data_IF_773371517428
#
_entry.id   IF_773371517428
#
_cell.length_a   1.000
_cell.length_b   1.000
_cell.length_c   1.000
_cell.angle_alpha   90.00
_cell.angle_beta   90.00
_cell.angle_gamma   90.00
#
_symmetry.space_group_name_H-M   'P 1'
#
loop_
_entity.id
_entity.type
_entity.pdbx_description
1 polymer ?
#
# COMPACT_ATOMS: atom_id res chain seq x y z
N UNK A 1 13.80 8.34 -0.80
CA UNK A 1 13.38 6.90 0.07
C UNK A 1 14.49 6.08 -0.05
N UNK A 2 15.46 5.95 -1.29
CA UNK A 2 16.33 4.65 -1.26
C UNK A 2 17.54 4.69 -0.04
N UNK A 3 17.84 5.95 0.20
CA UNK A 3 19.04 5.79 1.35
C UNK A 3 18.28 6.24 2.90
N UNK A 4 17.15 6.41 2.96
CA UNK A 4 16.64 6.73 4.27
C UNK A 4 15.68 5.45 4.49
N UNK A 5 14.83 4.70 3.80
CA UNK A 5 14.49 3.64 3.82
C UNK A 5 14.98 2.61 2.81
N UNK A 6 15.85 1.89 2.97
CA UNK A 6 16.68 1.05 2.02
C UNK A 6 15.51 -0.34 2.20
N UNK A 7 15.38 -0.84 3.07
CA UNK A 7 14.58 -2.01 3.53
C UNK A 7 12.88 -2.23 2.85
N UNK A 8 12.48 -1.07 2.80
CA UNK A 8 10.86 -0.67 2.44
C UNK A 8 11.39 -0.47 0.90
N UNK A 9 12.24 0.06 0.26
CA UNK A 9 12.26 0.12 -1.03
C UNK A 9 12.67 -1.47 -1.57
N UNK A 10 13.38 -2.19 -0.42
CA UNK A 10 14.05 -3.42 -1.28
C UNK A 10 12.69 -4.09 -1.13
N UNK A 11 11.91 -4.70 0.12
CA UNK A 11 10.39 -4.44 0.05
C UNK A 11 9.57 -4.47 -1.18
N UNK A 12 9.24 -3.00 -1.24
CA UNK A 12 8.67 -2.94 -2.20
C UNK A 12 8.76 -3.23 -3.56
N UNK A 13 10.29 -3.31 -4.39
CA UNK A 13 10.73 -4.06 -5.29
C UNK A 13 10.26 -5.48 -5.62
N UNK A 14 11.10 -6.02 -4.34
CA UNK A 14 10.75 -7.86 -4.46
C UNK A 14 9.47 -8.06 -4.24
N UNK A 15 8.56 -7.54 -3.93
CA UNK A 15 7.19 -7.67 -3.80
C UNK A 15 6.01 -7.04 -5.35
N UNK A 16 6.92 -6.71 -6.11
CA UNK A 16 6.35 -6.13 -7.06
C UNK A 16 7.16 -6.98 -8.58
N UNK A 17 7.98 -7.48 -8.03
CA UNK A 17 8.72 -8.19 -9.23
C UNK A 17 8.41 -8.89 -10.31
N UNK A 18 7.42 -9.61 -9.97
CA UNK A 18 6.51 -10.38 -10.64
C UNK A 18 4.93 -9.89 -10.80
N UNK A 19 4.91 -8.66 -10.86
CA UNK A 19 3.65 -8.15 -11.56
C UNK A 19 4.03 -7.52 -12.64
N UNK A 20 3.22 -7.47 -13.96
CA UNK A 20 3.13 -6.68 -14.94
C UNK A 20 3.65 -5.20 -14.74
N UNK A 21 4.33 -4.92 -15.61
CA UNK A 21 5.56 -4.30 -15.62
C UNK A 21 4.52 -2.72 -15.14
N UNK A 22 3.67 -2.18 -16.11
CA UNK A 22 3.13 -1.14 -15.23
C UNK A 22 2.11 -0.81 -14.01
N UNK A 23 1.98 -2.33 -13.62
CA UNK A 23 1.37 -2.51 -12.58
C UNK A 23 2.10 -1.74 -11.39
N UNK A 24 3.48 -2.77 -11.79
CA UNK A 24 4.53 -2.52 -10.23
C UNK A 24 5.12 -1.15 -10.61
N UNK A 25 5.32 -0.66 -11.11
CA UNK A 25 5.39 0.66 -11.93
C UNK A 25 4.52 1.67 -10.79
N UNK A 26 3.35 1.53 -11.25
CA UNK A 26 2.06 2.08 -10.29
C UNK A 26 2.19 1.96 -8.91
N UNK A 27 2.52 0.86 -8.30
CA UNK A 27 2.67 0.50 -7.15
C UNK A 27 3.50 1.20 -6.62
N UNK A 28 4.87 1.08 -7.22
CA UNK A 28 6.20 2.18 -6.29
C UNK A 28 5.88 3.26 -6.59
N UNK A 29 5.18 3.73 -7.95
CA UNK A 29 5.04 5.21 -7.73
C UNK A 29 3.31 5.73 -6.65
N UNK A 30 2.87 4.89 -6.33
CA UNK A 30 1.73 5.48 -5.19
C UNK A 30 2.27 4.99 -3.79
N UNK A 31 3.13 4.07 -3.46
CA UNK A 31 4.27 3.89 -2.42
C UNK A 31 5.20 5.24 -2.34
N UNK A 32 5.62 5.64 -3.41
CA UNK A 32 5.95 7.27 -3.46
C UNK A 32 5.74 8.42 -3.18
N UNK A 33 4.88 8.70 -3.19
CA UNK A 33 3.44 9.21 -2.80
C UNK A 33 2.87 9.61 -1.34
N UNK A 34 3.09 8.17 -1.26
CA UNK A 34 2.71 7.80 0.25
C UNK A 34 3.75 8.19 1.53
N UNK A 35 5.15 7.89 0.69
CA UNK A 35 6.42 8.45 1.92
C UNK A 35 6.65 9.83 1.61
N UNK A 36 6.08 10.41 0.53
CA UNK A 36 6.67 12.28 0.66
C UNK A 36 5.68 12.68 1.63
N UNK A 37 4.07 12.31 1.63
CA UNK A 37 3.19 12.71 2.47
C UNK A 37 3.81 12.41 3.96
N UNK A 38 4.30 11.33 4.36
CA UNK A 38 5.09 10.91 5.90
C UNK A 38 6.22 12.36 5.76
N UNK A 39 6.79 12.11 4.91
CA UNK A 39 8.05 13.17 5.13
C UNK A 39 7.69 14.44 5.16
N UNK A 40 6.68 15.10 4.57
CA UNK A 40 6.52 16.70 4.80
C UNK A 40 5.86 16.72 5.68
N UNK A 41 5.12 15.42 6.59
CA UNK A 41 4.62 15.54 8.30
C UNK A 41 5.20 15.86 9.01
N UNK A 42 6.36 15.12 8.81
CA UNK A 42 7.32 14.85 10.06
C UNK A 42 8.24 14.89 10.21
N UNK A 43 9.40 15.50 11.51
CA UNK A 43 10.40 16.08 11.64
C UNK A 43 11.35 14.56 10.92
N UNK A 44 10.83 14.07 10.95
CA UNK A 44 12.29 12.68 11.22
C UNK A 44 11.52 11.14 10.94
N UNK A 45 11.26 10.65 10.13
CA UNK A 45 11.18 8.88 10.05
C UNK A 45 12.25 8.52 10.03
N UNK A 46 12.13 6.97 11.22
CA UNK A 46 12.55 6.56 11.75
C UNK A 46 12.81 5.31 10.61
N UNK A 47 14.39 4.63 11.00
CA UNK A 47 14.60 3.71 9.22
C UNK A 47 13.68 2.71 9.82
N UNK A 48 12.67 1.78 8.98
CA UNK A 48 12.14 0.77 8.99
C UNK A 48 13.11 -0.34 8.73
N UNK A 49 13.10 -1.37 9.23
CA UNK A 49 13.98 -2.75 9.33
C UNK A 49 12.90 -3.90 8.67
N UNK A 50 13.47 -4.63 7.36
CA UNK A 50 12.98 -5.92 7.35
C UNK A 50 11.84 -6.64 8.32
N UNK A 51 12.52 -6.50 9.52
CA UNK A 51 11.72 -7.64 10.63
C UNK A 51 10.46 -6.91 10.59
N UNK A 52 10.14 -5.51 11.07
CA UNK A 52 9.21 -4.64 11.15
C UNK A 52 8.37 -4.57 9.75
N UNK A 53 8.86 -4.95 8.72
CA UNK A 53 8.44 -4.67 7.53
C UNK A 53 7.49 -6.40 7.67
N UNK A 54 8.01 -7.37 7.83
CA UNK A 54 7.25 -8.54 7.60
C UNK A 54 6.45 -8.76 8.98
N UNK A 55 6.49 -8.41 10.03
CA UNK A 55 5.66 -8.62 11.25
C UNK A 55 4.29 -7.60 10.62
N UNK A 56 3.98 -6.51 10.07
CA UNK A 56 3.48 -5.73 9.96
C UNK A 56 2.40 -6.24 8.50
N UNK A 57 3.25 -6.79 7.21
CA UNK A 57 2.98 -7.48 6.32
C UNK A 57 1.56 -8.74 6.91
N UNK A 58 2.29 -9.50 7.97
CA UNK A 58 1.73 -10.66 8.45
C UNK A 58 0.29 -10.03 9.13
N UNK A 59 0.83 -9.16 10.11
CA UNK A 59 -0.23 -8.71 11.11
C UNK A 59 -1.43 -8.00 9.54
N UNK A 60 -1.12 -7.58 9.07
CA UNK A 60 -2.34 -7.27 7.93
C UNK A 60 -2.96 -8.09 6.61
N UNK A 61 -2.40 -8.97 6.57
CA UNK A 61 -2.49 -10.33 5.32
C UNK A 61 -3.67 -10.91 6.54
N UNK A 62 -3.48 -11.20 7.58
CA UNK A 62 -4.36 -12.11 8.61
C UNK A 62 -5.71 -11.18 8.75
N UNK A 63 -5.44 -9.34 9.28
CA UNK A 63 -6.88 -8.81 9.20
C UNK A 63 -7.24 -8.84 7.90
N UNK A 64 -6.67 -8.79 7.46
CA UNK A 64 -7.54 -8.88 5.60
C UNK A 64 -8.35 -10.38 5.66
N UNK A 65 -7.68 -11.29 5.91
CA UNK A 65 -7.95 -12.81 5.65
C UNK A 65 -9.19 -12.76 6.22
N UNK A 66 -8.99 -12.51 7.97
CA UNK A 66 -10.21 -12.50 8.79
C UNK A 66 -11.73 -11.94 8.33
N UNK A 67 -11.39 -11.29 7.72
CA UNK A 67 -12.90 -10.60 6.93
C UNK A 67 -13.37 -11.20 5.68
N UNK A 68 -12.62 -12.67 5.70
CA UNK A 68 -13.16 -13.60 4.52
C UNK A 68 -14.35 -13.97 4.51
N UNK A 69 -15.38 -13.46 3.45
CA UNK A 69 -15.73 -14.50 2.69
C UNK A 69 -15.47 -14.00 1.00
N UNK A 70 -15.56 -15.39 0.13
CA UNK A 70 -15.25 -14.67 -1.05
C UNK A 70 -15.66 -13.84 -2.12
N UNK A 71 -14.11 -12.84 -3.05
CA UNK A 71 -14.23 -12.02 -3.68
C UNK A 71 -15.12 -11.15 -3.65
N UNK A 72 -16.43 -10.65 -3.80
CA UNK A 72 -17.51 -9.71 -3.97
C UNK A 72 -17.35 -8.60 -3.20
N UNK A 73 -16.08 -8.50 -2.23
CA UNK A 73 -16.38 -7.24 -1.14
C UNK A 73 -15.30 -6.02 -0.99
N UNK A 74 -14.21 -6.12 -1.63
CA UNK A 74 -13.15 -5.32 -1.38
C UNK A 74 -13.37 -4.11 -1.08
N UNK A 75 -14.01 -3.66 -1.90
CA UNK A 75 -14.33 -2.37 -1.51
C UNK A 75 -15.43 -2.25 0.28
N UNK A 76 -16.24 -3.04 0.56
CA UNK A 76 -17.22 -3.14 1.64
C UNK A 76 -15.71 -3.89 2.77
N UNK A 77 -14.65 -4.78 2.08
CA UNK A 77 -13.46 -4.86 3.31
C UNK A 77 -12.78 -3.47 3.69
N UNK A 78 -11.94 -2.54 2.40
CA UNK A 78 -11.57 -1.56 2.55
C UNK A 78 -12.63 -0.12 3.37
N UNK A 79 -13.60 -0.54 3.12
CA UNK A 79 -14.50 0.49 4.30
C UNK A 79 -14.80 -0.22 5.57
N UNK A 80 -14.96 -1.22 6.00
CA UNK A 80 -14.65 -1.61 7.20
C UNK A 80 -13.04 -1.04 7.81
N UNK A 81 -11.98 -1.32 6.92
CA UNK A 81 -10.45 -1.24 7.53
C UNK A 81 -10.31 0.25 7.56
N UNK A 82 -11.11 1.21 7.50
CA UNK A 82 -11.28 2.79 7.80
C UNK A 82 -10.77 3.13 9.06
N UNK A 83 -10.30 1.78 10.39
CA UNK A 83 -9.67 1.98 11.36
C UNK A 83 -8.44 2.78 11.68
N UNK A 84 -7.78 2.73 10.20
CA UNK A 84 -6.75 3.17 10.02
C UNK A 84 -6.37 4.84 10.75
N UNK A 85 -4.88 4.66 11.81
CA UNK A 85 -5.07 6.43 12.03
C UNK A 85 -4.75 7.32 11.14
N UNK A 86 -4.46 6.70 9.71
CA UNK A 86 -4.57 7.99 8.44
C UNK A 86 -5.61 7.77 7.44
N UNK A 87 -7.08 8.08 7.71
CA UNK A 87 -7.75 7.53 6.69
C UNK A 87 -7.66 8.45 5.49
N UNK A 88 -7.37 9.79 5.83
CA UNK A 88 -6.48 10.23 4.47
C UNK A 88 -5.84 9.84 3.39
N UNK A 89 -4.39 9.18 4.39
CA UNK A 89 -3.57 8.65 3.75
C UNK A 89 -4.50 7.49 2.80
N UNK A 90 -4.83 5.92 3.58
CA UNK A 90 -5.88 5.22 3.53
C UNK A 90 -6.57 5.49 1.55
N UNK A 91 -7.55 6.68 2.03
CA UNK A 91 -8.24 7.16 1.15
C UNK A 91 -7.71 7.47 0.06
N UNK A 92 -6.36 8.41 -0.05
CA UNK A 92 -5.90 8.26 -1.39
C UNK A 92 -5.77 7.47 -1.94
N UNK A 93 -4.84 6.43 -1.30
CA UNK A 93 -4.22 4.76 -1.61
C UNK A 93 -5.89 3.85 -2.52
N UNK A 94 -6.95 4.25 -1.62
CA UNK A 94 -8.34 3.15 -2.72
C UNK A 94 -8.37 4.22 -3.43
N UNK A 95 -8.44 5.53 -3.57
CA UNK A 95 -8.94 6.25 -4.76
C UNK A 95 -7.62 6.12 -5.70
N UNK A 96 -6.23 6.18 -5.53
CA UNK A 96 -5.49 5.88 -6.90
C UNK A 96 -5.54 4.35 -7.30
N UNK A 97 -5.98 3.01 -6.66
CA UNK A 97 -6.12 1.88 -7.33
C UNK A 97 -7.53 1.79 -7.73
N UNK A 98 -9.19 3.17 -7.63
CA UNK A 98 -9.81 3.01 -7.83
C UNK A 98 -10.30 3.71 -9.18
N UNK A 99 -9.27 4.99 -9.47
CA UNK A 99 -9.57 5.61 -10.51
C UNK A 99 -9.51 4.56 -11.77
N UNK A 100 -10.60 4.68 -12.68
CA UNK A 100 -10.89 4.19 -13.63
C UNK A 100 -10.61 5.19 -14.79
N UNK A 101 -9.51 5.20 -15.78
CA UNK A 101 -9.03 5.16 -16.85
C UNK A 101 -10.38 6.18 -17.94
N UNK A 102 -10.25 7.61 -17.80
CA UNK A 102 -11.61 8.24 -18.63
C UNK A 102 -10.75 8.35 -20.31
N UNK A 103 -9.80 8.24 -20.38
CA UNK A 103 -8.68 8.83 -21.19
C UNK A 103 -7.77 7.17 -22.00
N UNK A 104 -8.03 6.28 -21.54
CA UNK A 104 -7.21 5.16 -21.88
C UNK A 104 -6.03 5.20 -21.53
N UNK A 105 -5.32 5.85 -20.76
CA UNK A 105 -3.83 5.88 -20.54
C UNK A 105 -3.39 5.30 -18.74
N UNK A 106 -4.70 4.78 -18.25
CA UNK A 106 -4.02 4.33 -17.23
C UNK A 106 -3.60 2.98 -16.77
N UNK A 107 -2.73 2.37 -16.01
CA UNK A 107 -3.15 0.96 -15.91
C UNK A 107 -4.40 0.02 -15.54
N UNK A 108 -4.82 -0.93 -16.08
CA UNK A 108 -5.57 -1.33 -16.30
C UNK A 108 -5.39 -2.28 -14.88
N UNK A 109 -5.97 -2.52 -13.69
CA UNK A 109 -6.03 -3.16 -12.64
C UNK A 109 -6.89 -4.30 -12.17
N UNK A 110 -6.75 -5.72 -12.52
CA UNK A 110 -7.71 -6.30 -11.67
C UNK A 110 -7.73 -6.48 -10.50
N UNK A 111 -9.04 -6.88 -9.70
CA UNK A 111 -9.22 -6.91 -8.69
C UNK A 111 -8.47 -7.67 -7.35
N UNK A 112 -7.75 -8.61 -8.08
CA UNK A 112 -6.29 -8.93 -7.48
C UNK A 112 -5.53 -8.24 -7.37
N UNK A 113 -5.29 -7.54 -8.48
CA UNK A 113 -4.38 -6.71 -8.49
C UNK A 113 -4.16 -5.56 -7.15
N UNK A 114 -5.70 -5.01 -7.60
CA UNK A 114 -6.13 -3.70 -6.81
C UNK A 114 -6.51 -4.23 -5.24
N UNK A 115 -6.32 -5.53 -4.87
CA UNK A 115 -6.57 -6.83 -3.63
C UNK A 115 -4.84 -6.28 -2.79
N UNK A 116 -4.13 -7.18 -3.89
CA UNK A 116 -2.63 -7.16 -3.15
C UNK A 116 -2.16 -6.22 -3.21
N UNK A 117 -1.96 -4.65 -3.80
CA UNK A 117 -1.56 -3.59 -3.93
C UNK A 117 -2.14 -2.73 -2.31
N UNK A 118 -3.52 -2.77 -2.68
CA UNK A 118 -4.09 -2.22 -1.22
C UNK A 118 -3.28 -3.18 0.20
N UNK A 119 -3.33 -4.44 0.31
CA UNK A 119 -2.45 -4.89 1.31
C UNK A 119 -1.28 -4.09 1.46
N UNK A 120 0.03 -4.26 0.44
CA UNK A 120 1.16 -3.59 0.16
C UNK A 120 1.29 -2.32 0.69
N UNK A 121 0.30 -1.27 0.27
CA UNK A 121 0.43 0.10 0.36
C UNK A 121 0.01 0.54 1.82
N UNK A 122 -1.00 -0.04 2.67
CA UNK A 122 -1.48 -0.46 3.48
C UNK A 122 -0.67 -0.59 4.64
N UNK A 123 0.47 -1.68 4.35
CA UNK A 123 1.27 -2.17 5.19
C UNK A 123 2.40 -0.76 5.20
N UNK A 124 2.59 -0.05 4.20
CA UNK A 124 3.75 1.15 4.04
C UNK A 124 3.26 2.22 4.95
N UNK A 125 1.86 2.24 5.11
CA UNK A 125 1.02 3.16 5.73
C UNK A 125 1.00 3.12 6.93
N UNK A 126 0.94 2.12 7.61
CA UNK A 126 0.75 1.66 8.96
C UNK A 126 2.48 1.51 9.41
N UNK A 127 3.25 1.36 9.02
CA UNK A 127 4.84 1.08 8.81
C UNK A 127 5.02 2.69 9.38
N UNK A 128 5.12 3.53 8.48
CA UNK A 128 5.43 5.04 8.06
C UNK A 128 4.51 5.86 9.31
N UNK A 129 3.44 5.35 9.70
CA UNK A 129 2.84 5.78 11.21
C UNK A 129 3.01 5.58 12.24
N UNK A 130 4.21 4.45 12.45
CA UNK A 130 4.52 3.88 13.50
C UNK A 130 5.50 5.56 14.26
N UNK A 131 5.87 5.78 15.18
CA UNK A 131 6.71 7.04 15.55
C UNK A 131 7.67 6.71 16.10
#
# INVERSE_FOLDING_TARGET
MAESQPDLLAFLLASTEDLEPEVGELAVYIAFVVYRIFEGSRKKIKKITAREINACYEYNEDLIGRLEGAHEKFLDRIAKIQVSKQPYVIKYVVDALMEESEEGDDVDLTDEDKGFLFLLLKTMVDLLDKK
#
